data_IF_927799418896
#
_entry.id   IF_927799418896
#
_cell.length_a   1.000
_cell.length_b   1.000
_cell.length_c   1.000
_cell.angle_alpha   90.00
_cell.angle_beta   90.00
_cell.angle_gamma   90.00
#
_symmetry.space_group_name_H-M   'P 1'
#
loop_
_entity.id
_entity.type
_entity.pdbx_description
1 polymer ?
#
# COMPACT_ATOMS: atom_id res chain seq x y z
N UNK A 1 -11.92 -4.28 9.86
CA UNK A 1 -12.76 -3.05 9.42
C UNK A 1 -13.50 -2.28 10.16
N UNK A 2 -14.36 -3.22 10.56
CA UNK A 2 -16.07 -2.23 11.40
C UNK A 2 -15.22 -1.98 12.13
N UNK A 3 -14.53 -1.98 13.44
CA UNK A 3 -13.92 -1.55 14.79
C UNK A 3 -13.20 -0.59 14.14
N UNK A 4 -12.05 -0.65 13.12
CA UNK A 4 -11.88 0.33 12.85
C UNK A 4 -12.71 1.92 12.24
N UNK A 5 -13.24 1.58 11.40
CA UNK A 5 -14.39 2.61 10.88
C UNK A 5 -15.44 3.10 11.86
N UNK A 6 -16.01 2.69 13.04
CA UNK A 6 -16.52 2.58 14.22
C UNK A 6 -15.83 3.55 15.37
N UNK A 7 -14.62 2.90 15.22
CA UNK A 7 -13.60 4.11 16.22
C UNK A 7 -13.13 4.97 15.96
N UNK A 8 -13.08 5.63 14.42
CA UNK A 8 -12.73 6.42 13.55
C UNK A 8 -14.24 7.20 13.52
N UNK A 9 -15.20 6.91 13.26
CA UNK A 9 -16.68 8.02 13.73
C UNK A 9 -17.05 8.62 14.72
N UNK A 10 -16.87 7.19 15.87
CA UNK A 10 -16.87 7.92 17.19
C UNK A 10 -15.74 9.05 17.48
N UNK A 11 -14.58 8.45 16.89
CA UNK A 11 -13.51 9.90 17.66
C UNK A 11 -13.32 11.00 16.57
N UNK A 12 -14.35 11.34 15.25
CA UNK A 12 -14.19 12.47 14.75
C UNK A 12 -15.20 13.23 15.41
N UNK A 13 -16.29 12.53 16.24
CA UNK A 13 -16.76 13.65 17.21
C UNK A 13 -16.33 14.33 18.18
N UNK A 14 -15.00 14.01 18.75
CA UNK A 14 -14.34 14.80 19.84
C UNK A 14 -13.43 15.45 18.95
N UNK A 15 -13.35 16.59 19.28
CA UNK A 15 -12.49 17.58 18.65
C UNK A 15 -10.71 17.45 19.22
N UNK A 16 -10.66 17.06 20.07
CA UNK A 16 -9.24 16.38 20.69
C UNK A 16 -8.64 15.54 19.91
N UNK A 17 -9.72 14.71 19.22
CA UNK A 17 -8.71 13.63 18.77
C UNK A 17 -9.24 13.23 17.17
N UNK A 18 -10.19 14.23 16.49
CA UNK A 18 -10.53 14.71 15.18
C UNK A 18 -9.44 14.14 14.18
N UNK A 19 -8.43 14.66 14.36
CA UNK A 19 -7.32 13.59 13.11
C UNK A 19 -7.12 12.45 13.36
N UNK A 20 -7.48 12.28 14.55
CA UNK A 20 -6.72 10.51 14.50
C UNK A 20 -8.00 9.70 13.97
N UNK A 21 -9.09 10.34 14.27
CA UNK A 21 -10.67 9.72 13.55
C UNK A 21 -10.54 9.89 12.29
N UNK A 22 -10.03 10.74 11.63
CA UNK A 22 -10.18 10.58 10.10
C UNK A 22 -9.29 9.47 9.84
N UNK A 23 -8.26 10.12 10.08
CA UNK A 23 -7.16 8.85 9.79
C UNK A 23 -7.16 7.09 9.43
N UNK A 24 -8.12 7.38 11.04
CA UNK A 24 -8.76 6.15 10.97
C UNK A 24 -9.69 5.24 10.45
N UNK A 25 -10.68 6.47 9.46
CA UNK A 25 -11.54 6.18 8.50
C UNK A 25 -10.35 5.70 7.36
N UNK A 26 -9.81 6.94 7.10
CA UNK A 26 -9.30 6.03 5.84
C UNK A 26 -8.37 4.49 6.17
N UNK A 27 -7.41 4.32 7.15
CA UNK A 27 -7.37 3.63 7.36
C UNK A 27 -7.98 1.47 7.33
N UNK A 28 -9.13 2.24 7.68
CA UNK A 28 -10.50 1.54 7.51
C UNK A 28 -10.31 1.20 6.13
N UNK A 29 -10.38 1.90 5.45
CA UNK A 29 -10.87 1.33 4.04
C UNK A 29 -9.54 0.57 3.19
N UNK A 30 -8.85 0.77 3.64
CA UNK A 30 -7.36 0.33 2.74
C UNK A 30 -7.20 -1.20 3.90
N UNK A 31 -7.41 -1.09 5.30
CA UNK A 31 -7.60 -2.61 5.68
C UNK A 31 -8.73 -3.73 5.42
N UNK A 32 -9.76 -2.81 4.64
CA UNK A 32 -10.64 -3.37 4.12
C UNK A 32 -10.18 -4.43 2.77
N UNK A 33 -9.67 -3.48 2.29
CA UNK A 33 -9.26 -3.95 0.59
C UNK A 33 -8.18 -4.91 0.82
N UNK A 34 -7.27 -5.12 1.92
CA UNK A 34 -6.44 -5.60 2.29
C UNK A 34 -6.64 -7.34 2.89
N UNK A 35 -7.37 -6.58 3.50
CA UNK A 35 -7.88 -8.16 4.05
C UNK A 35 -8.83 -8.83 3.29
N UNK A 36 -9.38 -8.30 2.42
CA UNK A 36 -10.01 -9.33 0.87
C UNK A 36 -9.14 -10.03 0.27
N UNK A 37 -8.49 -8.96 -0.17
CA UNK A 37 -7.03 -9.52 -0.97
C UNK A 37 -6.51 -10.72 -0.62
N UNK A 38 -6.03 -10.36 1.23
CA UNK A 38 -5.08 -11.49 1.80
C UNK A 38 -6.41 -12.39 2.18
N UNK A 39 -7.11 -12.40 2.61
CA UNK A 39 -8.35 -13.65 2.95
C UNK A 39 -8.89 -14.21 2.22
N UNK A 40 -9.17 -13.68 0.72
CA UNK A 40 -9.90 -14.69 -0.07
C UNK A 40 -9.05 -14.66 -2.31
N UNK A 41 -8.47 -13.56 -2.05
CA UNK A 41 -7.52 -13.18 -3.71
C UNK A 41 -6.31 -13.49 -3.68
N UNK A 42 -5.30 -13.82 -2.30
CA UNK A 42 -4.02 -13.17 -2.50
C UNK A 42 -3.31 -14.70 -3.61
N UNK A 43 -3.91 -15.50 -4.16
CA UNK A 43 -3.27 -16.37 -4.68
C UNK A 43 -2.66 -15.44 -6.50
N UNK A 44 -3.99 -14.79 -6.87
CA UNK A 44 -3.81 -13.81 -7.97
C UNK A 44 -3.60 -12.74 -7.81
N UNK A 45 -2.60 -12.38 -7.91
CA UNK A 45 -1.82 -10.74 -7.57
C UNK A 45 -2.51 -9.64 -8.80
N UNK A 46 -3.14 -10.38 -10.06
CA UNK A 46 -3.62 -9.36 -11.01
C UNK A 46 -4.86 -8.95 -10.30
N UNK A 47 -5.82 -9.44 -9.53
CA UNK A 47 -6.46 -8.28 -8.57
C UNK A 47 -6.33 -7.85 -7.71
N UNK A 48 -4.96 -7.36 -7.18
CA UNK A 48 -4.64 -7.16 -5.97
C UNK A 48 -5.21 -5.13 -6.04
N UNK A 49 -4.51 -4.79 -7.15
CA UNK A 49 -4.54 -3.51 -7.36
C UNK A 49 -6.30 -2.98 -7.66
N UNK A 50 -7.35 -3.60 -8.42
CA UNK A 50 -8.56 -3.75 -8.67
C UNK A 50 -9.75 -3.66 -7.07
N UNK A 51 -8.70 -4.60 -6.07
CA UNK A 51 -9.63 -5.05 -4.81
C UNK A 51 -8.79 -3.65 -3.59
N UNK A 52 -7.62 -2.81 -4.04
CA UNK A 52 -7.19 -1.99 -2.86
C UNK A 52 -8.17 -0.61 -3.93
N UNK A 53 -8.54 -0.79 -5.03
CA UNK A 53 -9.19 0.62 -5.51
C UNK A 53 -10.76 0.38 -5.06
N UNK A 54 -11.25 -0.81 -4.59
CA UNK A 54 -12.56 -1.04 -4.53
C UNK A 54 -13.48 0.34 -3.39
N UNK A 55 -12.64 0.53 -2.47
CA UNK A 55 -13.26 1.79 -1.82
C UNK A 55 -12.75 3.37 -2.36
N UNK A 56 -11.93 3.31 -3.34
CA UNK A 56 -11.97 5.03 -4.18
C UNK A 56 -13.29 5.42 -4.54
N UNK A 57 -14.22 5.44 -5.02
CA UNK A 57 -15.66 5.65 -5.06
C UNK A 57 -16.38 6.69 -3.89
N UNK A 58 -16.18 5.65 -2.64
CA UNK A 58 -16.67 6.07 -1.58
C UNK A 58 -15.44 7.49 -0.59
N UNK A 59 -14.51 6.99 -1.32
CA UNK A 59 -12.95 8.19 -1.19
C UNK A 59 -13.38 9.13 -2.09
N UNK A 60 -13.79 9.41 -3.43
CA UNK A 60 -14.19 10.95 -4.19
C UNK A 60 -15.79 11.14 -3.64
N UNK A 61 -16.29 10.60 -3.17
CA UNK A 61 -17.66 11.10 -2.76
C UNK A 61 -17.52 12.16 -1.42
N UNK A 62 -16.82 11.56 -0.62
CA UNK A 62 -16.18 12.23 0.78
C UNK A 62 -15.34 13.45 0.04
N UNK A 63 -14.34 13.23 -0.63
CA UNK A 63 -13.69 14.73 -0.75
C UNK A 63 -14.00 15.20 -1.30
N UNK A 64 -15.24 15.41 -2.66
CA UNK A 64 -16.58 16.03 -3.28
C UNK A 64 -17.21 17.08 -2.34
N UNK A 65 -17.71 16.05 -1.13
CA UNK A 65 -18.46 17.00 0.20
C UNK A 65 -17.37 17.65 1.18
N UNK A 66 -16.02 17.72 0.83
CA UNK A 66 -14.93 17.97 1.50
C UNK A 66 -15.19 17.12 3.34
N UNK A 67 -15.76 16.11 3.36
CA UNK A 67 -14.99 15.23 4.93
C UNK A 67 -13.91 14.17 4.87
N UNK A 68 -14.01 14.21 5.72
CA UNK A 68 -12.50 13.07 6.22
C UNK A 68 -11.28 13.35 5.50
N UNK A 69 -11.00 14.82 5.24
CA UNK A 69 -9.85 14.86 4.21
C UNK A 69 -8.49 14.17 4.71
N UNK A 70 -8.16 14.00 5.86
CA UNK A 70 -6.69 13.15 5.88
C UNK A 70 -6.91 11.81 5.90
N UNK A 71 -7.77 11.14 6.16
CA UNK A 71 -7.97 9.51 5.89
C UNK A 71 -7.89 9.48 4.30
N UNK A 72 -9.08 10.23 3.58
CA UNK A 72 -9.27 10.26 2.34
C UNK A 72 -7.86 10.32 1.22
N UNK A 73 -6.66 11.36 1.95
CA UNK A 73 -5.76 11.85 1.43
C UNK A 73 -4.69 10.43 1.63
N UNK A 74 -5.06 9.70 2.68
CA UNK A 74 -4.25 8.75 3.20
C UNK A 74 -4.48 7.46 2.27
N UNK A 75 -5.45 7.34 2.56
CA UNK A 75 -6.03 5.98 1.41
C UNK A 75 -5.41 6.29 -0.36
N UNK A 76 -5.57 7.31 -0.79
CA UNK A 76 -5.28 7.75 -2.03
C UNK A 76 -3.67 7.54 -2.11
N UNK A 77 -2.64 7.90 -1.27
CA UNK A 77 -0.91 8.06 -0.98
C UNK A 77 -0.97 6.58 -0.81
N UNK A 78 -1.61 5.26 0.00
CA UNK A 78 -1.82 3.99 -0.35
C UNK A 78 -1.99 3.61 -1.52
N UNK A 79 -3.00 4.05 -1.93
CA UNK A 79 -3.36 3.25 -3.55
C UNK A 79 -2.44 3.66 -4.15
N UNK A 80 -2.03 4.94 -4.75
CA UNK A 80 -1.11 5.06 -5.77
C UNK A 80 0.97 4.28 -5.06
N UNK A 81 0.59 4.07 -4.04
CA UNK A 81 1.84 3.54 -3.29
C UNK A 81 2.14 2.01 -3.69
N UNK A 82 0.46 1.38 -3.37
CA UNK A 82 0.26 0.23 -4.10
C UNK A 82 0.43 -0.02 -5.51
N UNK A 83 0.13 1.06 -6.64
CA UNK A 83 -0.09 0.63 -7.79
C UNK A 83 1.50 0.92 -8.16
N UNK A 84 2.00 1.76 -7.57
CA UNK A 84 3.54 1.55 -8.84
C UNK A 84 4.13 0.34 -7.81
N UNK A 85 4.17 -0.01 -6.63
CA UNK A 85 4.98 -1.52 -5.91
C UNK A 85 4.54 -2.51 -6.94
N UNK A 86 3.22 -2.34 -7.29
CA UNK A 86 2.36 -3.12 -8.10
C UNK A 86 3.03 -3.20 -9.63
N UNK A 87 3.08 -2.32 -9.81
CA UNK A 87 3.57 -2.06 -11.66
C UNK A 87 5.33 -2.93 -11.40
N UNK A 88 5.57 -2.71 -10.74
CA UNK A 88 7.19 -3.04 -10.34
C UNK A 88 7.04 -4.62 -10.57
N UNK A 89 6.36 -5.23 -9.92
CA UNK A 89 6.07 -6.65 -9.71
C UNK A 89 5.79 -7.25 -11.23
N UNK A 90 4.93 -6.13 -11.89
CA UNK A 90 4.08 -6.77 -13.23
C UNK A 90 6.07 -6.84 -14.44
N UNK A 91 6.54 -5.36 -14.13
CA UNK A 91 7.71 -5.05 -15.53
C UNK A 91 8.67 -6.20 -15.17
N UNK A 92 8.90 -6.62 -13.86
CA UNK A 92 10.45 -7.61 -13.40
C UNK A 92 9.61 -8.42 -13.67
N UNK A 93 7.75 -9.39 -14.02
CA UNK A 93 7.76 -10.62 -13.94
C UNK A 93 7.64 -11.24 -12.43
N UNK A 94 7.94 -10.68 -11.55
CA UNK A 94 7.57 -11.19 -9.94
C UNK A 94 6.10 -11.90 -9.49
N UNK A 95 5.46 -11.69 -10.71
CA UNK A 95 4.11 -12.67 -10.67
C UNK A 95 3.92 -14.20 -10.12
N UNK A 96 4.79 -14.48 -11.24
CA UNK A 96 4.45 -16.28 -10.61
C UNK A 96 5.38 -16.72 -9.40
N UNK A 97 6.22 -16.26 -9.62
CA UNK A 97 6.86 -16.33 -8.21
C UNK A 97 5.91 -16.27 -6.99
N UNK A 98 5.32 -15.05 -6.82
CA UNK A 98 4.41 -14.82 -6.16
C UNK A 98 3.57 -16.14 -5.75
N UNK A 99 2.99 -16.19 -7.17
CA UNK A 99 1.77 -17.70 -7.36
C UNK A 99 2.16 -18.86 -6.78
N UNK A 100 3.43 -19.05 -7.01
CA UNK A 100 4.11 -20.21 -6.36
C UNK A 100 4.37 -19.81 -4.87
N UNK A 101 4.52 -18.93 -4.48
CA UNK A 101 5.01 -18.46 -2.78
C UNK A 101 4.02 -18.79 -1.85
N UNK A 102 2.31 -18.37 -3.04
CA UNK A 102 1.15 -18.85 -2.04
C UNK A 102 0.37 -19.83 -2.15
N UNK A 103 1.19 -20.69 -2.69
CA UNK A 103 0.45 -22.44 -2.90
C UNK A 103 1.38 -23.25 -2.21
N UNK A 104 2.88 -23.04 -2.28
CA UNK A 104 4.09 -24.20 -2.02
C UNK A 104 4.58 -23.88 -0.44
N UNK A 105 4.69 -25.36 -0.21
CA UNK A 105 4.63 -25.18 1.51
C UNK A 105 5.71 -24.30 2.49
N UNK A 106 5.44 -23.69 3.49
CA UNK A 106 6.60 -22.94 4.01
C UNK A 106 8.50 -23.23 3.70
N UNK A 107 8.41 -24.79 3.90
CA UNK A 107 9.48 -25.07 4.00
C UNK A 107 10.42 -24.99 2.33
N UNK A 108 9.65 -24.31 1.10
CA UNK A 108 10.24 -24.09 -0.17
C UNK A 108 10.02 -22.58 -0.18
N UNK A 109 9.74 -21.76 0.46
CA UNK A 109 9.39 -20.23 0.96
C UNK A 109 10.84 -19.96 0.52
N UNK A 110 11.48 -19.78 1.29
CA UNK A 110 13.19 -19.64 1.01
C UNK A 110 13.48 -19.28 -0.42
N UNK A 111 13.50 -20.52 -0.83
CA UNK A 111 13.99 -20.74 -2.72
C UNK A 111 13.59 -19.93 -3.35
N UNK A 112 11.85 -20.16 -3.35
CA UNK A 112 11.19 -19.18 -4.42
C UNK A 112 11.21 -17.73 -3.41
N UNK A 113 11.49 -17.02 -2.64
CA UNK A 113 12.05 -15.60 -2.50
C UNK A 113 13.03 -15.45 -2.91
N UNK A 114 14.47 -16.40 -2.56
CA UNK A 114 15.77 -15.73 -3.31
C UNK A 114 15.62 -16.27 -5.20
N UNK A 115 14.95 -17.08 -5.99
CA UNK A 115 14.64 -16.73 -7.24
C UNK A 115 14.30 -15.86 -7.33
N UNK A 116 12.76 -14.82 -6.82
CA UNK A 116 12.62 -13.96 -7.27
C UNK A 116 13.59 -12.74 -7.13
N UNK A 117 14.43 -12.67 -5.69
CA UNK A 117 15.46 -12.02 -5.51
C UNK A 117 16.72 -11.91 -6.90
N UNK A 118 16.80 -13.06 -7.39
CA UNK A 118 17.79 -13.04 -8.36
C UNK A 118 16.71 -12.15 -10.06
N UNK A 119 15.68 -12.28 -9.89
CA UNK A 119 14.98 -11.95 -10.85
C UNK A 119 15.23 -10.35 -10.60
N UNK A 120 15.10 -9.71 -9.70
CA UNK A 120 15.13 -7.98 -8.95
C UNK A 120 16.40 -7.69 -9.07
N UNK A 121 17.98 -8.35 -9.29
CA UNK A 121 19.27 -8.11 -9.85
C UNK A 121 19.48 -8.40 -11.06
N UNK A 122 18.85 -8.83 -12.13
CA UNK A 122 18.99 -8.15 -13.08
C UNK A 122 19.12 -6.52 -13.46
N UNK A 123 19.58 -6.47 -14.80
CA UNK A 123 19.72 -4.70 -15.12
C UNK A 123 18.36 -4.60 -15.51
N UNK A 124 17.41 -4.61 -16.06
CA UNK A 124 16.35 -4.19 -15.98
C UNK A 124 15.51 -4.47 -14.59
N UNK A 125 15.62 -5.66 -13.78
CA UNK A 125 15.03 -5.41 -12.50
C UNK A 125 15.39 -4.34 -11.46
N UNK A 126 16.58 -4.21 -11.49
CA UNK A 126 17.39 -2.79 -11.03
C UNK A 126 16.88 -1.50 -11.59
N UNK A 127 16.98 -1.41 -13.10
CA UNK A 127 16.37 0.07 -13.81
C UNK A 127 15.23 0.41 -13.13
N UNK A 128 14.17 -0.72 -13.58
CA UNK A 128 12.70 -0.44 -13.03
C UNK A 128 12.93 -0.13 -11.40
N UNK A 129 13.51 -0.75 -10.53
CA UNK A 129 13.56 -0.41 -9.11
C UNK A 129 14.02 1.14 -8.52
N UNK A 130 15.37 2.03 -9.58
CA UNK A 130 15.36 3.19 -9.71
C UNK A 130 14.34 3.76 -10.03
N UNK A 131 13.82 3.54 -10.98
CA UNK A 131 12.87 4.35 -11.69
C UNK A 131 11.55 4.66 -10.63
N UNK A 132 11.03 3.89 -10.36
CA UNK A 132 9.95 3.20 -9.31
C UNK A 132 10.33 3.93 -7.80
N UNK A 133 11.26 3.38 -6.96
CA UNK A 133 11.54 4.35 -5.86
C UNK A 133 11.74 5.91 -5.86
N UNK A 134 12.44 6.04 -7.19
CA UNK A 134 12.91 7.40 -7.59
C UNK A 134 11.60 8.62 -7.23
N UNK A 135 10.59 7.41 -7.38
CA UNK A 135 9.33 8.18 -7.95
C UNK A 135 8.34 7.65 -6.89
N UNK A 136 8.46 7.26 -5.74
CA UNK A 136 7.67 6.86 -4.59
C UNK A 136 8.57 7.96 -3.89
N UNK A 137 9.54 7.98 -3.50
CA UNK A 137 10.52 8.74 -2.63
C UNK A 137 9.83 10.38 -3.25
N UNK A 138 9.70 10.63 -4.38
CA UNK A 138 9.42 11.82 -5.08
C UNK A 138 8.43 12.32 -4.65
N UNK A 139 6.81 11.33 -4.54
CA UNK A 139 5.78 11.71 -4.17
C UNK A 139 5.32 11.23 -2.58
N UNK A 140 6.24 10.91 -2.24
CA UNK A 140 6.24 10.78 -1.05
C UNK A 140 7.01 11.95 -0.52
N UNK A 141 7.92 12.88 -0.65
CA UNK A 141 8.43 13.89 0.01
C UNK A 141 8.42 15.10 -0.58
N UNK A 142 7.80 15.28 -1.68
CA UNK A 142 7.65 17.01 -1.90
C UNK A 142 6.26 17.22 -1.96
N UNK A 143 5.01 16.43 -1.12
CA UNK A 143 4.08 16.63 -0.22
C UNK A 143 4.03 17.71 0.83
N UNK A 144 5.10 16.72 2.01
CA UNK A 144 5.79 17.13 3.01
C UNK A 144 6.18 18.29 3.28
N UNK A 145 6.50 19.07 2.12
CA UNK A 145 6.86 20.48 1.92
C UNK A 145 5.63 21.52 2.18
N UNK A 146 4.03 21.01 1.84
CA UNK A 146 2.95 21.88 2.69
C UNK A 146 2.57 21.74 4.31
N UNK A 147 2.46 22.96 4.08
CA UNK A 147 1.71 23.28 5.83
C UNK A 147 0.84 22.53 5.92
N UNK A 148 -0.35 21.72 4.83
CA UNK A 148 -1.49 20.73 5.51
C UNK A 148 -1.24 19.83 5.67
N UNK A 149 -1.67 19.46 6.69
CA UNK A 149 -1.65 17.40 7.31
C UNK A 149 -2.33 16.43 6.62
N UNK A 150 -3.61 17.12 5.61
CA UNK A 150 -3.61 16.12 4.57
C UNK A 150 -2.36 15.41 3.47
N UNK A 151 -1.86 16.41 3.22
CA UNK A 151 -0.23 15.88 2.21
C UNK A 151 0.48 15.20 3.03
N UNK A 152 0.84 15.63 4.75
CA UNK A 152 1.50 14.79 5.09
C UNK A 152 0.98 13.58 5.53
N UNK A 153 -0.35 13.06 5.66
CA UNK A 153 -0.64 11.52 5.29
C UNK A 153 -0.88 11.16 4.53
N UNK A 154 -1.01 11.86 3.13
CA UNK A 154 -0.59 11.23 1.74
C UNK A 154 0.70 10.80 1.76
N UNK A 155 1.56 11.78 2.49
CA UNK A 155 3.03 11.21 2.03
C UNK A 155 3.67 10.37 3.04
N UNK A 156 2.95 10.09 4.12
CA UNK A 156 3.24 9.27 5.41
C UNK A 156 2.80 7.83 4.48
N UNK A 157 1.40 7.53 3.80
CA UNK A 157 1.41 6.70 3.30
C UNK A 157 2.01 5.87 1.94
N UNK A 158 2.58 6.51 1.18
CA UNK A 158 3.76 6.40 0.33
C UNK A 158 5.25 6.08 0.78
N UNK A 159 5.63 7.15 1.71
CA UNK A 159 6.88 6.19 2.83
C UNK A 159 6.59 5.39 3.21
N UNK A 160 5.47 4.94 4.00
CA UNK A 160 5.35 3.38 4.60
C UNK A 160 5.17 2.28 3.99
N UNK A 161 4.91 2.71 2.06
CA UNK A 161 5.11 1.53 1.56
C UNK A 161 6.46 1.50 0.70
N UNK A 162 7.62 2.30 0.39
CA UNK A 162 8.70 2.44 0.69
C UNK A 162 9.25 1.43 1.99
N UNK A 163 8.88 1.28 3.35
CA UNK A 163 9.60 1.06 4.33
C UNK A 163 8.99 -0.65 4.16
N UNK A 164 7.48 -0.87 4.21
CA UNK A 164 7.15 -2.04 4.18
C UNK A 164 7.90 -2.94 2.97
N UNK A 165 8.26 -2.55 2.12
CA UNK A 165 8.68 -2.95 0.88
C UNK A 165 9.93 -3.39 1.42
N UNK A 166 10.75 -2.48 2.10
CA UNK A 166 12.10 -2.37 2.49
C UNK A 166 12.43 -3.65 3.37
N UNK A 167 11.35 -3.86 3.87
CA UNK A 167 11.42 -5.19 4.85
C UNK A 167 10.99 -6.27 4.42
N UNK A 168 10.47 -6.68 3.25
CA UNK A 168 10.26 -7.21 2.55
C UNK A 168 11.29 -7.46 1.96
N UNK A 169 11.96 -6.84 1.23
CA UNK A 169 13.11 -7.29 0.40
C UNK A 169 14.16 -7.42 1.31
N UNK A 170 14.86 -7.40 2.53
CA UNK A 170 15.08 -7.71 3.61
C UNK A 170 14.89 -8.98 3.85
N UNK A 171 13.74 -9.39 4.05
CA UNK A 171 13.73 -10.51 4.86
C UNK A 171 13.56 -12.05 3.36
N UNK A 172 13.59 -11.39 2.42
CA UNK A 172 14.12 -12.39 0.96
C UNK A 172 15.69 -12.46 1.28
N UNK A 173 16.75 -11.52 1.48
CA UNK A 173 17.75 -11.69 1.84
C UNK A 173 18.43 -12.68 2.87
N UNK A 174 17.14 -12.28 3.94
CA UNK A 174 17.44 -13.62 5.15
C UNK A 174 17.08 -15.00 5.16
N UNK A 175 15.89 -15.17 4.15
CA UNK A 175 14.89 -16.45 4.25
C UNK A 175 15.97 -17.73 3.56
#
# INVERSE_FOLDING_TARGET
TALWLWLGVRWMKQPSIHLWGDLMVGFGWTWLAGSVYWGWFRTNPYVHLPLEAISLPMVLVLMFYGRAKIGNYFYLGSLIGTAITDLYFYCVGLIPYWRQLMVSPPTEAGQILHSALLRMETYEGVGYAIVLLALLIMLGTIPMRSSSTKWWAFSGAILSTILVDSLFFVAAIFA
#
